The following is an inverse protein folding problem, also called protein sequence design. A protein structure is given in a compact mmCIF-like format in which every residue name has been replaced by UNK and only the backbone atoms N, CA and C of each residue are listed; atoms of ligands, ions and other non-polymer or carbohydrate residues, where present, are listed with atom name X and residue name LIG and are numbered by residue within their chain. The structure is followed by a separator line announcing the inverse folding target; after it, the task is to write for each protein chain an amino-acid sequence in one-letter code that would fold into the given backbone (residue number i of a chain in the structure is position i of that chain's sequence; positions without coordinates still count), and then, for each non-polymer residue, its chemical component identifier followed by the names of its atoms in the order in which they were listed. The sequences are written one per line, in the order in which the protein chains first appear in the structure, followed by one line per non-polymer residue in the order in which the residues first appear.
data_IF_454870647183
#
_entry.id   IF_454870647183
#
_cell.length_a   1.000
_cell.length_b   1.000
_cell.length_c   1.000
_cell.angle_alpha   90.00
_cell.angle_beta   90.00
_cell.angle_gamma   90.00
#
_symmetry.space_group_name_H-M   'P 1'
#
loop_
_entity.id
_entity.type
_entity.pdbx_description
1 polymer ?
#
# COMPACT_ATOMS: atom_id res chain seq x y z
N UNK A 1 -27.27 14.47 0.16
CA UNK A 1 -25.66 14.30 -0.32
C UNK A 1 -25.07 14.62 1.24
N UNK A 2 -25.81 16.15 1.73
CA UNK A 2 -24.78 16.70 2.85
C UNK A 2 -24.78 15.64 4.13
N UNK A 3 -25.81 15.45 4.15
CA UNK A 3 -25.50 13.85 5.35
C UNK A 3 -24.61 13.01 5.19
N UNK A 4 -24.12 12.93 3.63
CA UNK A 4 -23.07 11.81 3.85
C UNK A 4 -21.41 12.55 4.05
N UNK A 5 -21.65 13.59 3.50
CA UNK A 5 -20.64 14.58 3.38
C UNK A 5 -19.90 14.70 4.77
N UNK A 6 -21.36 14.69 6.16
CA UNK A 6 -20.86 14.47 7.45
C UNK A 6 -20.38 12.69 7.23
N UNK A 7 -21.01 12.17 7.55
CA UNK A 7 -20.49 10.79 7.27
C UNK A 7 -19.02 10.09 7.06
N UNK A 8 -18.58 11.26 5.70
CA UNK A 8 -17.43 10.60 5.37
C UNK A 8 -16.47 11.80 6.41
N UNK A 9 -16.67 12.63 6.31
CA UNK A 9 -15.93 13.96 7.71
C UNK A 9 -15.76 12.98 8.89
N UNK A 10 -16.96 12.37 9.55
CA UNK A 10 -16.52 11.59 10.81
C UNK A 10 -15.66 10.53 10.68
N UNK A 11 -15.80 9.79 9.56
CA UNK A 11 -15.10 8.38 9.59
C UNK A 11 -13.38 9.40 9.31
N UNK A 12 -13.13 10.01 8.35
CA UNK A 12 -11.92 11.19 8.68
C UNK A 12 -11.44 11.24 9.89
N UNK A 13 -12.95 11.97 10.60
CA UNK A 13 -12.23 12.07 12.37
C UNK A 13 -11.97 10.73 12.92
N UNK A 14 -12.11 10.14 12.65
CA UNK A 14 -11.74 8.42 13.42
C UNK A 14 -10.37 8.37 13.68
N UNK A 15 -9.67 8.60 11.80
CA UNK A 15 -8.63 8.62 11.73
C UNK A 15 -7.47 9.16 11.74
N UNK A 16 -7.80 10.51 12.57
CA UNK A 16 -6.74 11.36 12.57
C UNK A 16 -5.23 10.93 13.28
N UNK A 17 -6.00 10.18 14.67
CA UNK A 17 -4.98 9.78 15.35
C UNK A 17 -4.51 8.32 14.98
N UNK A 18 -4.75 7.71 14.38
CA UNK A 18 -3.80 6.63 13.47
C UNK A 18 -2.97 6.64 13.20
N UNK A 19 -1.71 6.26 13.17
CA UNK A 19 -0.02 6.33 13.34
C UNK A 19 -0.27 5.77 11.70
N UNK A 20 -0.79 4.61 11.45
CA UNK A 20 -0.55 3.68 9.93
C UNK A 20 -1.22 4.73 9.22
N UNK A 21 -2.61 5.74 9.44
CA UNK A 21 -3.43 6.31 8.08
C UNK A 21 -2.26 7.49 8.35
N UNK A 22 -1.69 8.25 9.10
CA UNK A 22 -0.74 9.42 9.02
C UNK A 22 0.49 9.05 8.24
N UNK A 23 1.03 8.25 8.67
CA UNK A 23 2.65 7.43 8.03
C UNK A 23 1.74 7.17 6.50
N UNK A 24 0.35 6.53 5.69
CA UNK A 24 0.08 6.69 5.01
C UNK A 24 -0.29 7.85 4.12
N UNK A 25 -0.87 8.63 4.87
CA UNK A 25 -0.94 10.03 4.30
C UNK A 25 0.55 11.02 4.04
N UNK A 26 1.92 10.57 5.07
CA UNK A 26 3.10 11.24 4.63
C UNK A 26 3.51 10.09 2.84
N UNK A 27 3.51 8.48 2.85
CA UNK A 27 3.55 7.97 1.97
C UNK A 27 3.46 8.76 1.00
N UNK A 28 1.90 9.31 0.96
CA UNK A 28 1.07 9.71 -0.38
C UNK A 28 1.75 11.03 -0.98
N UNK A 29 1.71 11.72 0.27
CA UNK A 29 2.10 13.49 0.07
C UNK A 29 3.83 13.53 0.12
N UNK A 30 4.30 12.25 0.02
CA UNK A 30 5.84 12.39 -0.50
C UNK A 30 6.11 11.73 -1.76
N UNK A 31 5.10 11.25 -2.73
CA UNK A 31 5.26 10.47 -4.00
C UNK A 31 5.52 11.70 -4.38
N UNK A 32 6.24 11.18 -6.19
CA UNK A 32 6.43 12.28 -6.70
C UNK A 32 5.17 12.98 -7.63
N UNK A 33 5.17 14.35 -7.65
CA UNK A 33 4.11 15.24 -8.41
C UNK A 33 3.80 14.23 -9.51
N UNK A 34 2.41 14.27 -9.64
CA UNK A 34 1.68 13.41 -10.80
C UNK A 34 1.41 11.82 -10.58
N UNK A 35 2.04 11.65 -9.94
CA UNK A 35 1.51 10.35 -9.28
C UNK A 35 0.36 10.09 -8.94
N UNK A 36 0.31 8.88 -9.47
CA UNK A 36 -1.87 8.60 -8.75
C UNK A 36 -2.19 8.13 -6.74
N UNK A 37 -0.96 8.02 -6.24
CA UNK A 37 -0.64 7.88 -4.88
C UNK A 37 -0.53 9.17 -4.14
N UNK A 38 -0.02 10.17 -5.18
CA UNK A 38 0.08 11.60 -4.42
C UNK A 38 -1.58 12.82 -4.57
N UNK A 39 -2.05 11.92 -3.77
CA UNK A 39 -3.45 12.42 -3.47
C UNK A 39 -4.01 11.95 -1.86
N UNK A 40 -4.96 13.29 -1.54
CA UNK A 40 -5.79 12.70 -0.20
C UNK A 40 -6.66 11.89 -0.81
N UNK A 41 -6.69 10.56 -0.64
CA UNK A 41 -7.96 9.22 -0.66
C UNK A 41 -8.80 9.17 -0.13
N UNK A 42 -8.29 10.05 1.41
CA UNK A 42 -9.93 9.41 2.17
C UNK A 42 -11.26 10.88 1.50
N UNK A 43 -10.47 11.75 1.36
CA UNK A 43 -11.63 13.14 1.71
C UNK A 43 -12.19 13.24 3.11
N UNK A 44 -12.67 14.31 3.10
CA UNK A 44 -13.72 15.07 4.46
C UNK A 44 -14.21 15.82 3.93
N UNK A 45 -15.15 16.51 4.56
CA UNK A 45 -16.02 17.86 4.78
C UNK A 45 -15.19 19.16 3.77
N UNK A 46 -13.89 19.55 4.45
CA UNK A 46 -13.13 20.42 3.74
C UNK A 46 -12.69 20.10 2.30
N UNK A 47 -12.61 19.23 2.11
CA UNK A 47 -12.26 18.97 0.83
C UNK A 47 -13.46 18.77 -0.67
N UNK A 48 -14.26 18.28 0.15
CA UNK A 48 -16.04 18.31 -0.71
C UNK A 48 -15.92 19.55 -0.37
N UNK A 49 -16.23 20.79 0.18
CA UNK A 49 -16.94 21.63 0.44
C UNK A 49 -16.29 22.78 -0.36
N UNK A 50 -14.70 22.33 -0.46
CA UNK A 50 -13.48 23.12 -1.12
C UNK A 50 -13.92 23.32 -2.64
N UNK A 51 -13.83 21.94 -3.30
CA UNK A 51 -14.27 21.44 -4.47
C UNK A 51 -15.60 22.16 -4.80
N UNK A 52 -16.61 21.82 -4.48
CA UNK A 52 -17.80 22.87 -4.41
C UNK A 52 -17.97 24.50 -4.35
N UNK A 53 -16.69 25.11 -3.53
CA UNK A 53 -16.71 26.22 -4.02
C UNK A 53 -16.09 26.45 -4.90
N UNK A 54 -15.32 25.45 -5.64
CA UNK A 54 -14.36 25.79 -7.36
C UNK A 54 -15.44 25.56 -7.85
N UNK A 55 -16.50 25.52 -7.93
CA UNK A 55 -17.95 25.25 -9.26
C UNK A 55 -18.19 23.90 -9.48
N UNK A 56 -17.42 22.91 -8.76
CA UNK A 56 -17.74 21.90 -8.98
C UNK A 56 -19.19 20.65 -8.21
N UNK A 57 -20.03 20.56 -9.80
CA UNK A 57 -20.97 20.12 -9.03
C UNK A 57 -20.60 18.05 -8.48
N UNK A 58 -20.57 18.27 -7.62
CA UNK A 58 -20.29 16.67 -6.40
C UNK A 58 -21.52 15.76 -6.89
N UNK A 59 -22.47 16.31 -7.36
CA UNK A 59 -23.54 15.23 -8.00
C UNK A 59 -23.33 14.52 -9.46
N UNK A 60 -23.03 15.70 -9.94
CA UNK A 60 -22.33 14.98 -11.80
C UNK A 60 -21.04 14.50 -11.58
N UNK A 61 -20.13 14.98 -10.65
CA UNK A 61 -19.28 14.00 -10.93
C UNK A 61 -18.98 12.40 -10.32
N UNK A 62 -20.31 12.38 -8.77
CA UNK A 62 -20.21 11.07 -8.45
C UNK A 62 -21.25 9.95 -9.75
N UNK A 63 -22.03 10.58 -10.75
CA UNK A 63 -23.06 10.16 -11.45
C UNK A 63 -22.02 9.63 -12.84
N UNK A 64 -20.63 10.18 -13.12
CA UNK A 64 -19.99 10.57 -13.87
C UNK A 64 -19.05 9.47 -13.59
N UNK A 65 -18.31 9.11 -12.36
CA UNK A 65 -17.37 8.41 -12.15
C UNK A 65 -18.37 6.97 -12.26
N UNK A 66 -19.56 6.68 -11.31
CA UNK A 66 -20.67 5.24 -11.63
C UNK A 66 -20.62 5.38 -13.06
N UNK A 67 -21.07 5.81 -14.04
CA UNK A 67 -20.98 5.25 -15.32
C UNK A 67 -19.73 4.92 -15.90
N UNK A 68 -18.76 5.50 -15.22
CA UNK A 68 -17.44 5.16 -16.19
C UNK A 68 -16.69 3.98 -15.63
N UNK A 69 -16.78 4.46 -14.35
CA UNK A 69 -16.34 2.84 -13.02
C UNK A 69 -17.17 1.51 -13.03
N UNK A 70 -18.47 2.03 -12.98
CA UNK A 70 -19.18 0.86 -12.46
C UNK A 70 -19.65 -0.31 -13.45
N UNK A 71 -19.55 -1.20 -14.25
CA UNK A 71 -19.44 -1.76 -15.32
C UNK A 71 -19.16 -3.48 -15.18
N UNK A 72 -19.46 -4.49 -15.59
CA UNK A 72 -19.47 -6.17 -15.66
C UNK A 72 -17.77 -6.18 -15.76
N UNK A 73 -17.47 -5.75 -16.69
CA UNK A 73 -15.86 -5.98 -17.01
C UNK A 73 -14.88 -5.39 -16.11
N UNK A 74 -15.23 -4.62 -14.89
CA UNK A 74 -14.50 -4.01 -13.78
C UNK A 74 -15.12 -4.83 -12.19
N UNK A 75 -16.12 -5.45 -12.62
CA UNK A 75 -16.64 -6.42 -11.61
C UNK A 75 -16.42 -7.77 -11.43
N UNK A 76 -16.22 -8.12 -9.92
CA UNK A 76 -16.13 -9.63 -9.82
C UNK A 76 -17.09 -9.68 -8.23
N UNK A 77 -17.85 -10.85 -8.92
CA UNK A 77 -19.14 -11.31 -7.72
C UNK A 77 -18.38 -12.66 -6.96
N UNK A 78 -18.41 -12.94 -5.88
CA UNK A 78 -18.28 -14.34 -5.49
C UNK A 78 -19.86 -14.58 -4.48
N UNK A 79 -20.50 -15.92 -4.96
CA UNK A 79 -21.22 -15.93 -3.82
C UNK A 79 -21.34 -17.58 -3.41
N UNK A 80 -21.64 -17.40 -2.24
CA UNK A 80 -21.67 -18.58 -1.35
C UNK A 80 -22.71 -18.87 -0.33
N UNK A 81 -23.12 -19.98 -0.45
CA UNK A 81 -24.55 -20.47 -0.41
C UNK A 81 -24.06 -21.93 0.21
N UNK A 82 -25.26 -23.07 1.08
CA UNK A 82 -25.63 -24.05 0.51
C UNK A 82 -26.25 -24.39 -0.50
N UNK A 83 -26.54 -24.47 -1.45
CA UNK A 83 -27.81 -24.22 -2.22
C UNK A 83 -26.35 -25.11 -3.43
N UNK A 84 -27.13 -25.78 -4.16
CA UNK A 84 -26.61 -26.16 -5.75
C UNK A 84 -25.95 -25.30 -6.68
N UNK A 85 -25.14 -25.39 -7.30
CA UNK A 85 -24.69 -24.45 -8.16
C UNK A 85 -25.35 -23.96 -9.40
N UNK A 86 -26.83 -24.72 -9.16
CA UNK A 86 -27.76 -24.38 -10.18
C UNK A 86 -28.06 -23.41 -9.73
N UNK A 87 -28.52 -23.36 -8.88
CA UNK A 87 -29.62 -22.30 -8.04
C UNK A 87 -28.72 -20.89 -7.76
N UNK A 88 -27.52 -21.10 -7.22
CA UNK A 88 -26.94 -20.52 -7.47
C UNK A 88 -26.24 -19.47 -8.71
N UNK A 89 -26.29 -19.92 -9.70
CA UNK A 89 -25.86 -19.37 -11.12
C UNK A 89 -27.25 -18.73 -11.51
N UNK A 90 -28.77 -19.23 -11.02
CA UNK A 90 -30.02 -18.79 -11.67
C UNK A 90 -30.29 -17.73 -10.95
N UNK A 91 -29.88 -17.30 -9.86
CA UNK A 91 -29.56 -15.99 -8.92
C UNK A 91 -28.84 -15.62 -9.08
N UNK A 92 -28.05 -15.49 -9.96
CA UNK A 92 -26.78 -14.92 -9.99
C UNK A 92 -27.15 -14.00 -11.07
N UNK A 93 -27.61 -14.96 -12.21
CA UNK A 93 -28.39 -14.66 -13.23
C UNK A 93 -29.66 -13.12 -13.19
N UNK A 94 -30.52 -13.38 -12.06
CA UNK A 94 -31.58 -13.01 -12.28
C UNK A 94 -31.10 -11.63 -11.46
N UNK A 95 -30.10 -11.32 -10.68
CA UNK A 95 -30.45 -10.02 -9.88
C UNK A 95 -28.97 -9.39 -10.27
N UNK A 96 -28.44 -9.86 -11.31
CA UNK A 96 -26.58 -9.24 -11.78
C UNK A 96 -26.70 -9.13 -13.47
N UNK A 97 -27.68 -9.87 -13.95
CA UNK A 97 -27.45 -9.80 -15.57
C UNK A 97 -27.77 -8.63 -16.04
N UNK A 98 -28.75 -7.20 -15.66
CA UNK A 98 -28.52 -5.80 -16.06
C UNK A 98 -27.44 -4.97 -15.57
N UNK A 99 -26.70 -5.77 -15.26
CA UNK A 99 -25.35 -4.43 -14.87
C UNK A 99 -24.67 -4.25 -16.42
N UNK A 100 -24.48 -3.02 -16.58
CA UNK A 100 -23.54 -2.91 -17.92
C UNK A 100 -22.82 -3.49 -18.22
N UNK A 101 -22.09 -3.63 -19.06
CA UNK A 101 -21.20 -4.39 -19.90
C UNK A 101 -20.03 -3.73 -20.52
N UNK A 102 -18.49 -3.86 -19.75
CA UNK A 102 -18.22 -3.15 -20.39
C UNK A 102 -16.71 -3.37 -20.87
N UNK A 103 -15.52 -2.91 -20.80
CA UNK A 103 -14.07 -3.31 -21.06
C UNK A 103 -13.36 -4.31 -20.05
N UNK A 104 -12.60 -5.23 -20.00
CA UNK A 104 -11.66 -5.68 -19.50
C UNK A 104 -10.91 -4.55 -18.79
N UNK A 105 -10.98 -4.37 -17.55
CA UNK A 105 -9.61 -3.37 -16.82
C UNK A 105 -8.18 -3.79 -17.17
N UNK A 106 -7.59 -2.58 -18.08
CA UNK A 106 -6.17 -2.96 -18.46
C UNK A 106 -5.29 -2.72 -17.11
N UNK A 107 -4.27 -4.03 -16.68
CA UNK A 107 -3.82 -4.14 -15.38
C UNK A 107 -2.17 -4.02 -16.09
N UNK A 108 -1.80 -3.56 -16.71
CA UNK A 108 -1.05 -2.95 -17.12
C UNK A 108 -0.37 -1.78 -16.56
N UNK A 109 1.61 -1.58 -16.32
CA UNK A 109 1.20 -0.19 -15.59
C UNK A 109 1.13 1.19 -16.62
N UNK A 110 0.36 1.78 -16.06
CA UNK A 110 -0.07 3.38 -16.36
C UNK A 110 0.87 4.34 -16.78
N UNK A 111 2.30 4.51 -16.06
CA UNK A 111 2.71 5.55 -15.74
C UNK A 111 4.27 5.23 -15.52
N UNK A 112 5.33 5.55 -15.96
CA UNK A 112 6.84 5.68 -15.59
C UNK A 112 7.10 6.58 -14.69
N UNK A 113 6.26 7.36 -13.62
CA UNK A 113 6.42 8.52 -12.80
C UNK A 113 7.37 7.21 -11.88
N UNK A 114 8.38 7.47 -11.08
CA UNK A 114 8.96 6.37 -9.95
C UNK A 114 7.66 7.20 -8.50
N UNK A 115 7.64 6.40 -7.94
CA UNK A 115 6.64 6.50 -6.48
C UNK A 115 7.57 7.29 -6.00
N UNK A 116 8.76 7.66 -5.14
CA UNK A 116 9.53 8.53 -4.38
C UNK A 116 10.80 8.63 -5.02
N UNK A 117 11.43 10.04 -4.63
CA UNK A 117 13.42 10.14 -5.22
C UNK A 117 13.92 9.24 -3.85
N UNK A 118 14.48 8.47 -4.36
CA UNK A 118 15.66 7.59 -3.22
C UNK A 118 16.34 7.91 -1.92
N UNK A 119 16.55 7.83 -1.23
CA UNK A 119 17.88 8.47 -0.05
C UNK A 119 17.08 9.11 0.56
N UNK A 120 15.88 9.53 0.60
CA UNK A 120 15.29 10.59 1.30
C UNK A 120 14.43 9.94 3.12
N UNK A 121 15.19 10.40 4.17
CA UNK A 121 14.50 9.90 5.74
C UNK A 121 13.39 11.06 6.04
N UNK A 122 12.14 10.51 6.52
CA UNK A 122 11.07 11.37 7.21
C UNK A 122 11.10 11.22 8.47
N UNK A 123 10.81 11.88 9.58
CA UNK A 123 10.70 11.82 10.79
C UNK A 123 9.15 12.05 10.98
N UNK A 124 8.29 11.36 11.08
CA UNK A 124 7.08 11.39 11.97
C UNK A 124 6.96 11.62 13.56
N UNK A 125 6.39 12.26 14.06
CA UNK A 125 5.99 11.91 15.92
C UNK A 125 4.45 10.97 15.90
N UNK A 126 4.88 9.99 16.18
CA UNK A 126 3.93 8.94 16.60
C UNK A 126 2.76 9.72 17.45
N UNK A 127 1.81 9.58 17.44
CA UNK A 127 0.59 9.61 18.59
C UNK A 127 0.83 8.44 19.60
N UNK A 128 1.28 7.52 19.32
CA UNK A 128 1.45 6.21 20.85
C UNK A 128 2.91 6.55 20.93
N UNK A 129 2.53 6.13 22.29
CA UNK A 129 4.52 5.58 22.48
C UNK A 129 5.12 4.52 21.86
N UNK A 130 5.58 4.66 20.87
CA UNK A 130 6.21 3.82 20.10
C UNK A 130 7.02 4.10 18.77
N UNK A 131 8.30 3.42 18.59
CA UNK A 131 9.53 4.01 18.14
C UNK A 131 9.75 2.74 16.71
N UNK A 132 9.21 3.17 16.02
CA UNK A 132 9.41 2.67 14.46
C UNK A 132 10.07 2.88 13.10
N UNK A 133 11.27 1.97 12.58
CA UNK A 133 11.78 2.51 11.58
C UNK A 133 10.87 1.61 10.71
N UNK A 134 10.70 2.62 8.94
CA UNK A 134 9.98 2.09 8.02
C UNK A 134 11.12 2.30 6.74
N UNK A 135 11.53 1.33 6.44
CA UNK A 135 12.35 1.46 5.03
C UNK A 135 11.33 0.86 3.93
N UNK A 136 11.25 1.43 2.96
CA UNK A 136 10.63 0.84 1.60
C UNK A 136 10.88 0.98 0.27
N UNK A 137 10.72 0.16 -0.72
CA UNK A 137 11.35 0.41 -1.64
C UNK A 137 10.14 0.08 -2.86
N UNK A 138 10.55 0.40 -3.91
CA UNK A 138 9.77 0.23 -4.98
C UNK A 138 9.81 -1.44 -5.93
N UNK A 139 9.42 -2.22 -5.98
CA UNK A 139 9.50 -3.43 -6.88
C UNK A 139 8.37 -3.06 -8.22
N UNK A 140 9.01 -3.71 -9.31
CA UNK A 140 7.81 -3.57 -10.16
C UNK A 140 6.65 -4.20 -10.22
N UNK A 141 5.98 -4.20 -11.25
CA UNK A 141 4.00 -4.87 -11.20
C UNK A 141 4.36 -6.09 -11.13
N UNK A 142 4.43 -7.08 -9.94
CA UNK A 142 4.48 -8.80 -10.08
C UNK A 142 3.33 -9.18 -10.60
N UNK A 143 2.22 -8.70 -10.62
CA UNK A 143 1.02 -9.37 -10.99
C UNK A 143 1.18 -10.56 -11.92
N UNK A 144 1.73 -11.06 -12.67
CA UNK A 144 2.18 -11.51 -13.83
C UNK A 144 3.06 -12.76 -13.64
N UNK A 145 3.66 -12.61 -12.21
CA UNK A 145 4.85 -13.68 -11.61
C UNK A 145 4.41 -14.23 -10.25
N UNK A 146 2.48 -14.12 -10.04
CA UNK A 146 1.89 -14.57 -8.80
C UNK A 146 2.29 -15.70 -8.15
N UNK A 147 2.66 -17.01 -9.51
CA UNK A 147 2.83 -18.42 -9.32
C UNK A 147 4.26 -18.21 -8.14
N UNK A 148 5.31 -17.25 -9.18
CA UNK A 148 6.70 -17.51 -8.39
C UNK A 148 6.96 -16.71 -7.23
N UNK A 149 5.85 -15.97 -6.63
CA UNK A 149 5.68 -14.85 -5.27
C UNK A 149 7.37 -14.41 -5.18
N UNK A 150 7.79 -13.99 -6.03
CA UNK A 150 9.26 -13.46 -5.98
C UNK A 150 9.56 -12.22 -4.54
N UNK A 151 8.38 -11.61 -4.33
CA UNK A 151 8.12 -10.60 -3.57
C UNK A 151 7.86 -11.21 -1.79
N UNK A 152 6.91 -12.70 -1.72
CA UNK A 152 7.00 -13.08 -0.71
C UNK A 152 8.21 -13.95 -0.47
N UNK A 153 8.90 -14.31 -1.40
CA UNK A 153 10.13 -14.92 -0.84
C UNK A 153 11.31 -13.81 -0.24
N UNK A 154 11.65 -13.08 -0.96
CA UNK A 154 11.98 -11.70 -0.16
C UNK A 154 11.80 -11.36 0.82
N UNK A 155 10.29 -11.12 1.41
CA UNK A 155 9.41 -11.16 2.82
C UNK A 155 10.36 -12.15 4.05
N UNK A 156 9.93 -13.44 3.18
CA UNK A 156 10.62 -14.47 4.42
C UNK A 156 12.04 -14.21 4.32
N UNK A 157 12.87 -14.22 3.74
CA UNK A 157 14.39 -14.40 3.52
C UNK A 157 14.69 -12.83 4.97
N UNK A 158 13.99 -11.78 3.79
CA UNK A 158 14.74 -10.41 5.20
C UNK A 158 13.90 -10.13 7.19
N UNK A 159 12.34 -11.11 6.94
CA UNK A 159 11.54 -11.47 7.70
C UNK A 159 11.97 -12.38 8.89
N UNK A 160 13.14 -13.31 8.61
CA UNK A 160 13.81 -14.47 9.10
C UNK A 160 13.98 -14.00 10.64
N UNK A 161 13.60 -14.68 11.51
CA UNK A 161 14.14 -14.43 12.64
C UNK A 161 15.11 -15.68 13.49
N UNK A 162 15.30 -16.46 12.95
CA UNK A 162 16.31 -17.27 13.74
C UNK A 162 17.85 -16.83 13.61
N UNK A 163 18.43 -17.81 13.97
CA UNK A 163 20.10 -17.58 14.63
C UNK A 163 20.88 -17.11 13.37
N UNK A 164 21.95 -16.33 13.27
CA UNK A 164 22.13 -15.58 12.02
C UNK A 164 21.11 -14.25 10.84
N UNK A 165 20.17 -14.06 11.43
CA UNK A 165 19.29 -12.98 10.90
C UNK A 165 18.97 -11.81 11.15
N UNK A 166 19.02 -10.61 10.04
CA UNK A 166 18.72 -9.24 10.77
C UNK A 166 18.53 -8.83 12.15
N UNK A 167 17.11 -9.46 12.48
CA UNK A 167 16.25 -9.78 13.64
C UNK A 167 17.19 -9.75 14.69
N UNK A 168 17.72 -11.20 14.91
CA UNK A 168 18.81 -11.63 15.98
C UNK A 168 19.81 -11.09 16.11
N UNK A 169 20.11 -10.40 14.82
CA UNK A 169 21.42 -9.12 15.15
C UNK A 169 21.13 -8.61 16.22
N UNK A 170 19.90 -7.47 15.72
CA UNK A 170 19.05 -6.67 16.16
C UNK A 170 18.84 -7.09 17.68
N UNK A 171 18.31 -7.67 17.83
CA UNK A 171 17.80 -8.36 19.63
C UNK A 171 19.64 -8.31 20.22
N UNK A 172 20.06 -8.89 19.84
CA UNK A 172 21.10 -9.05 20.44
C UNK A 172 21.99 -7.80 20.90
N UNK A 173 21.69 -6.87 20.30
CA UNK A 173 22.24 -5.64 20.36
C UNK A 173 21.33 -4.70 21.69
N UNK A 174 20.23 -5.11 21.62
CA UNK A 174 19.27 -4.82 22.28
C UNK A 174 18.49 -3.51 21.40
N UNK A 175 18.79 -3.51 20.06
CA UNK A 175 17.94 -2.30 19.39
C UNK A 175 16.36 -2.45 18.82
N UNK A 176 16.22 -3.55 18.52
CA UNK A 176 14.73 -3.72 18.07
C UNK A 176 14.04 -5.11 18.79
N UNK A 177 12.76 -5.14 19.24
CA UNK A 177 11.93 -6.11 19.15
C UNK A 177 11.24 -6.75 18.23
N UNK A 178 10.59 -6.41 17.20
CA UNK A 178 10.73 -6.96 15.83
C UNK A 178 10.94 -6.34 14.58
N UNK A 179 10.63 -6.85 13.72
CA UNK A 179 10.98 -6.60 12.71
C UNK A 179 10.20 -7.83 11.55
N UNK A 180 9.23 -7.04 10.31
CA UNK A 180 8.44 -7.87 9.87
C UNK A 180 8.94 -7.30 8.52
N UNK A 181 8.99 -7.47 6.86
CA UNK A 181 9.46 -7.46 5.66
C UNK A 181 7.90 -8.08 5.09
N UNK A 182 8.07 -7.15 3.87
CA UNK A 182 7.29 -7.73 2.93
C UNK A 182 5.90 -6.81 2.10
N UNK A 183 5.30 -7.46 0.93
CA UNK A 183 4.41 -6.44 0.60
C UNK A 183 2.99 -6.34 1.02
N UNK A 184 2.52 -5.71 1.65
CA UNK A 184 1.04 -4.86 2.27
C UNK A 184 0.03 -5.61 1.32
N UNK A 185 -1.44 -5.85 1.57
CA UNK A 185 -2.15 -6.35 0.98
C UNK A 185 -2.75 -5.22 0.62
N UNK A 186 -2.76 -3.99 0.76
CA UNK A 186 -3.11 -2.72 0.61
C UNK A 186 -3.76 -2.76 -0.93
N UNK A 187 -4.38 -1.99 -1.73
CA UNK A 187 -3.84 -1.39 -3.16
C UNK A 187 -3.73 -0.89 -3.95
N UNK A 188 -2.49 0.36 -2.29
CA UNK A 188 -1.66 1.18 -2.97
C UNK A 188 -0.21 0.55 -2.85
N UNK A 189 0.03 -1.06 -2.08
CA UNK A 189 1.40 -1.42 -2.26
C UNK A 189 1.27 -2.85 -3.39
N UNK A 190 0.06 -2.83 -3.45
CA UNK A 190 -0.38 -3.66 -4.64
C UNK A 190 -1.10 -3.72 -5.42
N UNK A 191 -0.29 -2.22 -6.72
CA UNK A 191 -1.03 -1.88 -7.46
C UNK A 191 -0.51 -2.47 -9.32
N UNK A 192 -1.40 -1.81 -9.93
CA UNK A 192 -0.67 -2.27 -11.42
C UNK A 192 0.59 -1.27 -11.60
N UNK A 193 0.82 -0.16 -10.88
CA UNK A 193 2.06 0.78 -11.05
C UNK A 193 3.45 0.33 -10.86
N UNK A 194 3.24 -0.42 -9.54
CA UNK A 194 4.48 -1.00 -8.37
C UNK A 194 3.74 -1.34 -7.36
N UNK A 195 4.99 -2.57 -6.87
CA UNK A 195 4.28 -3.02 -5.57
C UNK A 195 5.52 -2.54 -4.69
N UNK A 196 5.13 -1.91 -3.53
CA UNK A 196 5.55 -1.37 -2.19
C UNK A 196 6.21 -2.52 -1.32
N UNK A 197 7.13 -2.65 -1.17
CA UNK A 197 8.22 -3.57 -0.49
C UNK A 197 8.63 -2.86 0.97
N UNK A 198 7.77 -3.14 1.95
CA UNK A 198 8.52 -2.44 3.62
C UNK A 198 9.01 -3.22 4.32
N UNK A 199 10.29 -2.81 4.84
CA UNK A 199 10.82 -3.70 6.24
C UNK A 199 10.28 -2.57 7.25
N UNK A 200 9.60 -3.10 8.17
CA UNK A 200 9.11 -2.06 9.26
C UNK A 200 9.85 -2.63 10.82
N UNK A 201 10.33 -2.05 11.84
CA UNK A 201 11.02 -2.50 12.85
C UNK A 201 10.70 -1.65 13.72
N UNK A 202 10.48 -2.28 14.90
CA UNK A 202 9.88 -2.31 16.24
C UNK A 202 11.11 -1.93 16.93
N UNK A 203 11.57 -0.04 17.38
CA UNK A 203 12.92 -0.25 17.79
C UNK A 203 12.72 -0.38 19.57
N UNK A 204 13.78 -0.21 20.54
CA UNK A 204 13.92 0.08 22.11
C UNK A 204 14.50 1.42 21.53
N UNK A 205 14.06 2.41 23.20
CA UNK A 205 15.18 3.39 23.23
C UNK A 205 16.45 3.67 22.84
N UNK A 206 17.33 2.61 22.89
CA UNK A 206 18.77 2.29 22.70
C UNK A 206 18.60 1.99 21.11
N UNK A 207 18.32 1.80 20.45
CA UNK A 207 17.79 1.38 18.74
C UNK A 207 17.25 2.66 18.38
N UNK A 208 16.53 3.34 18.84
CA UNK A 208 16.35 4.80 18.31
C UNK A 208 17.05 6.11 18.45
N UNK A 209 18.38 5.80 19.14
CA UNK A 209 19.50 6.55 19.49
C UNK A 209 20.31 6.32 18.09
N UNK A 210 20.23 4.90 17.73
CA UNK A 210 21.49 4.53 16.94
C UNK A 210 20.85 3.77 15.80
N UNK A 211 19.54 4.80 15.10
CA UNK A 211 18.74 4.86 13.79
C UNK A 211 19.71 5.07 12.55
N UNK A 212 20.95 5.60 12.81
CA UNK A 212 22.24 6.29 11.80
C UNK A 212 23.20 5.29 11.52
N UNK A 213 23.16 4.39 12.79
CA UNK A 213 23.93 3.05 12.69
C UNK A 213 22.94 1.82 12.46
N UNK A 214 21.80 1.26 11.81
CA UNK A 214 21.05 0.83 11.14
C UNK A 214 21.74 0.81 9.68
N UNK A 215 22.82 1.00 9.17
CA UNK A 215 23.13 1.03 7.94
C UNK A 215 23.51 -0.74 7.88
N UNK A 216 24.05 -1.49 8.54
CA UNK A 216 23.93 -2.77 8.84
C UNK A 216 22.70 -3.29 8.00
N UNK A 217 21.62 -2.95 7.91
CA UNK A 217 20.41 -3.49 7.11
C UNK A 217 20.68 -3.63 5.76
N UNK A 218 21.51 -2.71 5.06
CA UNK A 218 21.91 -2.53 3.41
C UNK A 218 23.01 -3.63 3.48
N UNK A 219 24.12 -3.56 4.53
CA UNK A 219 25.21 -4.24 4.75
C UNK A 219 24.28 -6.17 4.41
N UNK A 220 23.14 -6.44 4.59
CA UNK A 220 22.61 -7.96 5.05
C UNK A 220 21.87 -7.77 3.55
N UNK A 221 21.04 -6.48 3.20
CA UNK A 221 20.70 -6.63 1.42
C UNK A 221 21.71 -6.78 0.53
N UNK A 222 23.14 -6.37 0.70
CA UNK A 222 24.66 -6.76 0.10
C UNK A 222 24.93 -7.81 -0.32
N UNK A 223 25.13 -8.87 1.22
CA UNK A 223 25.33 -10.45 1.24
C UNK A 223 24.41 -10.90 0.40
N UNK A 224 23.37 -10.45 0.31
CA UNK A 224 22.66 -11.13 -0.94
C UNK A 224 22.31 -11.17 -2.06
N UNK A 225 23.09 -9.24 -2.57
CA UNK A 225 23.60 -9.55 -4.01
C UNK A 225 25.09 -9.57 -4.27
N UNK A 226 25.98 -10.09 -3.15
CA UNK A 226 26.87 -10.65 -3.48
C UNK A 226 26.98 -12.35 -4.00
N UNK A 227 25.85 -12.36 -4.10
CA UNK A 227 25.22 -13.66 -4.28
C UNK A 227 24.59 -14.04 -5.82
N UNK A 228 24.51 -12.98 -6.75
CA UNK A 228 24.35 -12.78 -7.82
C UNK A 228 22.73 -12.86 -7.58
N UNK A 229 21.41 -12.71 -6.66
CA UNK A 229 19.88 -12.57 -6.48
C UNK A 229 19.31 -11.59 -6.70
N UNK A 230 19.66 -10.13 -6.08
CA UNK A 230 18.96 -8.77 -6.13
C UNK A 230 19.16 -7.83 -7.13
N UNK A 231 20.70 -8.49 -7.54
CA UNK A 231 20.67 -6.92 -8.95
C UNK A 231 19.73 -6.62 -9.96
N UNK A 232 18.92 -7.72 -10.11
CA UNK A 232 17.56 -7.71 -10.87
C UNK A 232 16.42 -6.43 -10.02
N UNK A 233 16.68 -6.01 -8.91
CA UNK A 233 15.74 -5.20 -8.33
C UNK A 233 15.60 -4.14 -7.71
N UNK A 234 17.21 -3.80 -7.84
CA UNK A 234 18.09 -2.58 -6.83
C UNK A 234 18.42 -1.86 -7.98
N UNK A 235 18.96 -2.16 -9.55
CA UNK A 235 19.86 -1.95 -10.16
C UNK A 235 19.14 0.03 -10.78
N UNK A 236 18.38 0.41 -9.64
CA UNK A 236 17.93 1.72 -10.30
C UNK A 236 17.85 2.94 -8.84
N UNK A 237 18.63 2.37 -7.67
CA UNK A 237 18.78 3.09 -6.55
C UNK A 237 20.06 3.72 -5.67
N UNK A 238 20.72 3.56 -6.39
CA UNK A 238 22.08 3.68 -6.22
C UNK A 238 22.75 4.92 -6.92
#
# INVERSE_FOLDING_TARGET
MDREILAVDSEFNQVLQSDTCRLYQLQSHTCSQGHPLNRFTWGNKKSLVDAMGSGINLREEILEMYMRNYHGGAMRLVIIGGEPLDILEGWTMELFSKVKTGPLLDIGPKTDIPFWKPGKLYKLEAVRDLHSLFLSWTLPCLHKEYMKKPEDYLAHLLGHEGKGSLLYFLKAKGWASSLSAGVGSGGSQRSSYAYIFEMSICLTDSGLKNVCRLSHVYDSVHILDGRNFISFFWSASF
#
